data_IF_798365850465
#
_entry.id   IF_798365850465
#
_cell.length_a   1.000
_cell.length_b   1.000
_cell.length_c   1.000
_cell.angle_alpha   90.00
_cell.angle_beta   90.00
_cell.angle_gamma   90.00
#
_symmetry.space_group_name_H-M   'P 1'
#
loop_
_entity.id
_entity.type
_entity.pdbx_description
1 polymer ?
#
# COMPACT_ATOMS: atom_id res chain seq x y z
N UNK A 1 11.63 -3.06 -0.61
CA UNK A 1 11.72 -2.38 -1.61
C UNK A 1 12.95 -2.65 -2.69
N UNK A 2 14.04 -2.29 -1.83
CA UNK A 2 15.46 -2.49 -2.16
C UNK A 2 15.84 -3.79 -3.22
N UNK A 3 15.26 -4.92 -2.52
CA UNK A 3 15.34 -6.35 -3.17
C UNK A 3 14.13 -7.04 -3.71
N UNK A 4 12.99 -5.58 -4.07
CA UNK A 4 12.17 -6.31 -4.97
C UNK A 4 11.62 -7.40 -4.79
N UNK A 5 11.55 -8.38 -3.42
CA UNK A 5 11.31 -9.73 -3.37
C UNK A 5 9.99 -9.94 -2.98
N UNK A 6 8.93 -10.85 -3.67
CA UNK A 6 7.32 -10.73 -3.89
C UNK A 6 7.27 -11.40 -2.11
N UNK A 7 6.05 -10.37 -1.68
CA UNK A 7 5.45 -11.12 -0.54
C UNK A 7 4.42 -12.66 -0.67
N UNK A 8 4.28 -13.18 -0.10
CA UNK A 8 3.39 -14.26 -0.62
C UNK A 8 1.51 -13.89 0.57
N UNK A 9 0.76 -14.60 0.75
CA UNK A 9 -0.57 -14.34 1.59
C UNK A 9 0.19 -14.59 3.22
N UNK A 10 0.22 -15.51 3.46
CA UNK A 10 0.92 -15.93 4.29
C UNK A 10 1.68 -15.20 5.46
N UNK A 11 2.95 -14.60 4.73
CA UNK A 11 3.72 -13.64 5.07
C UNK A 11 2.99 -12.39 5.42
N UNK A 12 2.30 -11.75 4.32
CA UNK A 12 1.35 -10.67 4.23
C UNK A 12 0.69 -10.90 5.55
N UNK A 13 0.10 -12.08 5.94
CA UNK A 13 -0.84 -12.08 7.45
C UNK A 13 -0.39 -11.96 8.59
N UNK A 14 1.01 -12.87 8.63
CA UNK A 14 2.28 -12.52 9.81
C UNK A 14 2.51 -11.09 9.96
N UNK A 15 2.59 -10.31 8.91
CA UNK A 15 2.68 -8.79 9.13
C UNK A 15 1.66 -7.86 9.50
N UNK A 16 0.50 -7.99 9.95
CA UNK A 16 -1.33 -7.50 9.63
C UNK A 16 -1.39 -6.94 8.51
N UNK A 17 -0.37 -6.85 7.43
CA UNK A 17 -1.19 -6.73 5.82
C UNK A 17 -2.27 -6.90 5.62
N UNK A 18 -2.94 -8.66 5.50
CA UNK A 18 -3.68 -9.41 5.62
C UNK A 18 -4.32 -9.88 6.70
N UNK A 19 -5.50 -9.96 6.19
CA UNK A 19 -6.68 -10.00 8.13
C UNK A 19 -6.40 -11.57 8.00
N UNK A 20 -6.82 -12.10 7.31
CA UNK A 20 -6.96 -13.72 7.16
C UNK A 20 -6.70 -14.53 5.69
N UNK A 21 -6.01 -15.50 5.56
CA UNK A 21 -5.60 -16.60 4.26
C UNK A 21 -6.68 -17.33 4.36
N UNK A 22 -7.65 -17.16 3.06
CA UNK A 22 -8.26 -18.76 2.71
C UNK A 22 -7.67 -19.55 1.53
N UNK A 23 -8.24 -20.41 1.33
CA UNK A 23 -8.50 -21.41 0.10
C UNK A 23 -9.22 -20.24 -0.94
N UNK A 24 -8.44 -20.47 -2.53
CA UNK A 24 -8.83 -19.11 -3.45
C UNK A 24 -10.05 -19.15 -3.52
N UNK A 25 -10.76 -20.77 -4.03
CA UNK A 25 -12.11 -20.68 -4.05
C UNK A 25 -13.13 -20.70 -3.13
N UNK A 26 -12.74 -19.98 -1.68
CA UNK A 26 -13.82 -19.37 -0.56
C UNK A 26 -13.58 -18.10 -0.37
N UNK A 27 -12.27 -17.61 -1.30
CA UNK A 27 -12.62 -16.07 -0.72
C UNK A 27 -14.02 -15.35 -1.14
N UNK A 28 -14.50 -15.52 -1.99
CA UNK A 28 -15.70 -14.75 -1.95
C UNK A 28 -16.77 -14.96 -0.98
N UNK A 29 -16.82 -16.55 -0.70
CA UNK A 29 -17.70 -16.89 0.74
C UNK A 29 -17.47 -16.54 1.77
N UNK A 30 -16.11 -16.60 1.81
CA UNK A 30 -15.35 -15.93 3.48
C UNK A 30 -15.76 -14.58 3.55
N UNK A 31 -15.11 -13.59 2.32
CA UNK A 31 -15.15 -12.40 2.52
C UNK A 31 -16.73 -11.84 2.82
N UNK A 32 -17.85 -12.76 1.84
CA UNK A 32 -19.25 -11.98 2.17
C UNK A 32 -19.33 -12.14 3.53
N UNK A 33 -19.46 -13.57 4.37
CA UNK A 33 -20.07 -13.64 5.49
C UNK A 33 -19.66 -12.68 6.41
N UNK A 34 -17.97 -12.46 6.19
CA UNK A 34 -17.16 -11.37 7.23
C UNK A 34 -17.79 -9.98 6.60
N UNK A 35 -18.68 -9.50 5.61
CA UNK A 35 -19.15 -8.45 5.33
C UNK A 35 -20.83 -8.41 6.36
N UNK A 36 -21.68 -9.82 6.09
CA UNK A 36 -22.35 -9.92 6.77
C UNK A 36 -22.55 -9.87 8.48
N UNK A 37 -21.96 -10.39 8.72
CA UNK A 37 -21.49 -10.23 10.09
C UNK A 37 -21.42 -8.93 10.59
N UNK A 38 -20.55 -8.15 9.85
CA UNK A 38 -20.41 -6.49 10.16
C UNK A 38 -21.22 -5.75 9.68
N UNK A 39 -22.31 -5.89 9.08
CA UNK A 39 -23.37 -5.67 8.38
C UNK A 39 -24.19 -5.65 9.75
N UNK A 40 -24.14 -6.47 10.65
CA UNK A 40 -25.38 -6.41 12.09
C UNK A 40 -25.19 -5.68 13.26
N UNK A 41 -23.88 -4.76 12.95
CA UNK A 41 -23.48 -3.89 13.76
C UNK A 41 -24.69 -2.07 13.58
N UNK A 42 -24.84 -1.77 14.85
CA UNK A 42 -24.95 -0.47 14.45
C UNK A 42 -24.59 0.24 13.65
N UNK A 43 -24.55 1.19 12.68
CA UNK A 43 -23.84 1.92 11.61
C UNK A 43 -23.23 2.91 12.77
N UNK A 44 -23.77 3.79 13.29
CA UNK A 44 -23.00 5.23 13.96
C UNK A 44 -21.95 4.52 14.75
N UNK A 45 -21.96 3.22 15.38
CA UNK A 45 -20.80 2.37 16.18
C UNK A 45 -19.80 2.26 15.55
N UNK A 46 -19.54 1.69 14.46
CA UNK A 46 -19.06 1.23 13.03
C UNK A 46 -18.55 2.31 12.85
N UNK A 47 -19.08 2.99 12.64
CA UNK A 47 -18.41 4.46 11.81
C UNK A 47 -17.04 5.24 12.90
N UNK A 48 -17.75 5.18 14.36
CA UNK A 48 -16.95 5.66 15.73
C UNK A 48 -15.59 4.57 15.82
N UNK A 49 -16.11 3.32 15.68
CA UNK A 49 -14.82 2.43 15.33
C UNK A 49 -13.54 2.66 14.84
N UNK A 50 -14.29 3.02 13.84
CA UNK A 50 -12.94 3.24 12.12
C UNK A 50 -12.28 4.38 12.75
N UNK A 51 -13.22 5.55 12.90
CA UNK A 51 -12.59 7.35 12.90
C UNK A 51 -11.45 7.00 14.23
N UNK A 52 -11.97 6.23 15.22
CA UNK A 52 -10.58 6.06 16.65
C UNK A 52 -9.51 5.40 15.73
N UNK A 53 -9.60 4.53 15.12
CA UNK A 53 -8.27 3.71 14.71
C UNK A 53 -7.82 4.84 13.27
N UNK A 54 -8.62 5.21 12.50
CA UNK A 54 -7.86 6.13 11.83
C UNK A 54 -7.26 7.43 12.21
N UNK A 55 -7.96 8.26 13.02
CA UNK A 55 -7.66 9.34 13.79
C UNK A 55 -6.18 8.89 14.77
N UNK A 56 -6.21 7.92 15.31
CA UNK A 56 -4.84 7.18 15.74
C UNK A 56 -3.73 7.17 14.50
N UNK A 57 -3.79 6.42 13.54
CA UNK A 57 -3.15 6.39 12.56
C UNK A 57 -2.65 8.07 11.92
N UNK A 58 -3.66 8.99 11.89
CA UNK A 58 -3.21 10.43 11.49
C UNK A 58 -2.13 10.84 12.46
N UNK A 59 -3.03 10.86 13.69
CA UNK A 59 -1.75 11.17 15.03
C UNK A 59 -0.74 10.51 14.61
N UNK A 60 -0.47 9.44 14.58
CA UNK A 60 1.08 9.02 14.49
C UNK A 60 1.54 9.54 13.29
N UNK A 61 1.12 10.13 12.22
CA UNK A 61 1.53 10.87 10.88
C UNK A 61 1.20 10.28 9.96
N UNK A 62 0.60 9.59 9.81
CA UNK A 62 -0.15 8.63 8.62
C UNK A 62 -0.20 9.51 7.33
N UNK A 63 -1.20 10.63 7.18
CA UNK A 63 -1.23 11.64 6.44
C UNK A 63 0.36 12.04 6.17
N UNK A 64 0.98 13.42 6.42
CA UNK A 64 1.69 13.62 6.44
C UNK A 64 2.48 12.67 6.39
N UNK A 65 2.66 11.51 5.92
CA UNK A 65 3.87 10.78 5.82
C UNK A 65 3.35 9.88 3.85
N UNK A 66 2.63 10.20 3.71
CA UNK A 66 1.50 10.15 2.57
C UNK A 66 2.00 11.16 1.45
N UNK A 67 1.64 12.34 2.35
CA UNK A 67 2.05 13.57 1.19
C UNK A 67 3.68 13.69 1.03
N UNK A 68 4.75 13.49 2.18
CA UNK A 68 5.75 13.48 2.22
C UNK A 68 6.50 12.47 0.75
N UNK A 69 5.82 11.26 0.72
CA UNK A 69 5.79 10.03 -0.27
C UNK A 69 5.42 10.14 -1.19
N UNK A 70 4.71 10.96 -2.00
CA UNK A 70 4.20 11.54 -3.15
C UNK A 70 5.19 12.39 -3.54
N UNK A 71 5.56 13.20 -2.80
CA UNK A 71 6.62 14.22 -3.33
C UNK A 71 8.10 13.44 -4.10
N UNK A 72 8.46 12.76 -2.67
CA UNK A 72 9.55 11.91 -3.57
C UNK A 72 9.56 10.95 -4.51
N UNK A 73 8.29 10.35 -4.67
CA UNK A 73 8.05 9.88 -5.62
C UNK A 73 7.90 10.48 -7.10
N UNK A 74 7.20 11.81 -6.82
CA UNK A 74 7.08 12.70 -7.86
C UNK A 74 8.61 13.01 -8.63
N UNK A 75 9.36 13.53 -7.49
CA UNK A 75 10.89 13.50 -7.72
C UNK A 75 11.69 12.48 -8.49
N UNK A 76 11.38 11.57 -7.98
CA UNK A 76 12.11 9.92 -9.03
C UNK A 76 11.49 10.38 -10.13
N UNK A 77 10.32 10.67 -10.34
CA UNK A 77 9.79 10.71 -12.11
C UNK A 77 10.88 11.99 -12.91
N UNK A 78 10.77 12.80 -12.25
CA UNK A 78 11.53 14.39 -12.77
C UNK A 78 12.86 13.73 -12.84
N UNK A 79 13.50 13.58 -12.29
CA UNK A 79 15.05 13.09 -12.10
C UNK A 79 15.38 11.81 -13.15
N UNK A 80 14.54 11.18 -13.62
CA UNK A 80 14.38 9.98 -14.32
C UNK A 80 14.39 11.13 -15.70
N UNK A 81 13.30 11.77 -16.08
CA UNK A 81 13.14 12.79 -16.97
C UNK A 81 14.30 13.46 -17.40
N UNK A 82 14.66 14.10 -16.78
CA UNK A 82 16.33 14.45 -16.88
C UNK A 82 16.80 13.92 -17.36
N UNK A 83 17.08 12.55 -16.80
CA UNK A 83 18.61 12.22 -17.56
C UNK A 83 18.39 11.59 -18.58
N UNK A 84 16.71 10.68 -19.09
CA UNK A 84 16.69 9.65 -20.14
C UNK A 84 15.53 10.43 -21.25
N UNK A 85 14.58 11.22 -20.82
CA UNK A 85 13.73 11.71 -21.73
C UNK A 85 12.28 11.44 -21.11
N UNK A 86 12.73 10.06 -20.11
CA UNK A 86 11.52 9.18 -19.81
C UNK A 86 11.14 9.38 -18.60
N UNK A 87 10.18 9.47 -17.78
CA UNK A 87 9.50 9.81 -16.77
C UNK A 87 9.79 8.45 -16.00
N UNK A 88 9.90 7.44 -16.11
CA UNK A 88 10.15 5.93 -15.61
C UNK A 88 11.32 4.94 -16.34
N UNK A 89 12.70 4.69 -15.66
CA UNK A 89 13.78 4.10 -16.12
C UNK A 89 13.31 2.74 -16.06
N UNK A 90 12.65 2.14 -17.30
CA UNK A 90 12.28 0.67 -17.91
C UNK A 90 13.44 -0.29 -18.14
N UNK A 91 14.62 0.43 -18.89
CA UNK A 91 15.47 -0.74 -19.18
C UNK A 91 16.98 -0.70 -17.94
N UNK A 92 17.62 -1.53 -18.39
CA UNK A 92 18.83 -1.76 -17.57
C UNK A 92 19.78 -0.76 -17.88
N UNK A 93 19.97 0.03 -19.41
CA UNK A 93 20.94 0.92 -19.34
C UNK A 93 20.64 2.17 -19.25
N UNK A 94 19.03 2.75 -19.21
CA UNK A 94 19.14 4.32 -18.47
C UNK A 94 19.15 4.26 -16.92
N UNK A 95 19.44 2.90 -15.73
CA UNK A 95 19.72 2.76 -14.65
C UNK A 95 20.91 3.34 -14.73
N UNK A 96 22.05 2.67 -15.65
CA UNK A 96 23.61 3.12 -15.94
C UNK A 96 23.81 4.20 -16.50
N UNK A 97 23.38 4.58 -17.31
CA UNK A 97 23.89 6.18 -18.05
C UNK A 97 23.21 7.03 -17.11
N UNK A 98 22.08 6.92 -15.75
CA UNK A 98 21.93 7.98 -14.67
C UNK A 98 23.61 7.79 -13.98
N UNK A 99 23.87 7.00 -14.12
CA UNK A 99 25.08 7.09 -12.78
C UNK A 99 26.35 7.21 -13.11
N UNK A 100 26.55 8.07 -14.34
CA UNK A 100 27.41 8.51 -14.98
C UNK A 100 27.85 9.36 -15.44
N UNK A 101 27.06 10.25 -14.41
CA UNK A 101 26.95 11.99 -14.54
C UNK A 101 27.16 12.30 -13.38
#
# INVERSE_FOLDING_TARGET
>A
LFTAKPIDAFEAEKRGMVNRVVPLAELDAQSRALAMEIAQMHPHALAMAKRMVNQTLDTMGQYAALQACFDAHQLGHASAYAQSGQFVLTDHLGIKAAQKG
#
